data_IF_998308554813
#
_entry.id   IF_998308554813
#
_cell.length_a   1.000
_cell.length_b   1.000
_cell.length_c   1.000
_cell.angle_alpha   90.00
_cell.angle_beta   90.00
_cell.angle_gamma   90.00
#
_symmetry.space_group_name_H-M   'P 1'
#
loop_
_entity.id
_entity.type
_entity.pdbx_description
1 polymer ?
#
# COMPACT_ATOMS: atom_id res chain seq x y z
N UNK A 1 9.46 22.75 20.47
CA UNK A 1 9.98 21.33 21.59
C UNK A 1 9.99 20.39 20.38
N UNK A 2 10.92 19.25 20.19
CA UNK A 2 10.94 18.57 18.86
C UNK A 2 9.88 17.64 19.14
N UNK A 3 8.95 17.45 17.87
CA UNK A 3 7.71 16.35 17.63
C UNK A 3 8.19 15.07 17.01
N UNK A 4 7.65 13.75 17.96
CA UNK A 4 8.15 12.73 17.01
C UNK A 4 7.33 12.61 15.68
N UNK A 5 7.50 11.75 14.60
CA UNK A 5 7.10 12.00 13.36
C UNK A 5 7.14 10.60 12.81
N UNK A 6 5.85 10.62 12.56
CA UNK A 6 5.72 9.18 11.81
C UNK A 6 4.90 8.86 10.64
N UNK A 7 4.95 7.72 10.04
CA UNK A 7 4.53 7.54 8.35
C UNK A 7 3.05 6.31 8.88
N UNK A 8 2.35 7.10 8.12
CA UNK A 8 1.20 5.78 8.34
C UNK A 8 1.37 5.23 6.68
N UNK A 9 0.76 3.75 6.94
CA UNK A 9 0.84 2.56 5.79
C UNK A 9 -0.69 1.98 6.03
N UNK A 10 -1.24 1.95 4.59
CA UNK A 10 -2.61 1.61 4.45
C UNK A 10 -2.72 0.66 3.86
N UNK A 11 -3.17 -0.53 4.12
CA UNK A 11 -3.64 -1.96 2.52
C UNK A 11 -4.35 -2.06 2.42
N UNK A 12 -4.51 -2.60 0.95
CA UNK A 12 -5.48 -2.90 -0.02
C UNK A 12 -5.24 -4.10 -0.36
N UNK A 13 -6.25 -5.53 -0.12
CA UNK A 13 -5.42 -6.80 -0.70
C UNK A 13 -6.85 -6.99 -1.59
N UNK A 14 -6.68 -7.38 -2.68
CA UNK A 14 -7.42 -7.05 -3.96
C UNK A 14 -7.36 -9.18 -4.08
N UNK A 15 -8.66 -9.32 -4.51
CA UNK A 15 -9.30 -11.08 -4.67
C UNK A 15 -10.00 -10.75 -5.75
N UNK A 16 -10.65 -12.47 -6.30
CA UNK A 16 -11.31 -12.27 -6.82
C UNK A 16 -12.83 -12.27 -6.12
N UNK A 17 -12.98 -11.71 -4.68
CA UNK A 17 -14.24 -11.38 -4.50
C UNK A 17 -14.40 -9.65 -4.73
N UNK A 18 -14.03 -9.04 -4.95
CA UNK A 18 -13.37 -7.82 -5.47
C UNK A 18 -14.98 -7.03 -6.61
N UNK A 19 -15.45 -6.57 -5.54
CA UNK A 19 -17.04 -5.72 -5.73
C UNK A 19 -17.19 -4.47 -6.46
N UNK A 20 -16.02 -3.78 -6.01
CA UNK A 20 -15.68 -2.34 -6.55
C UNK A 20 -15.54 -2.58 -7.52
N UNK A 21 -15.79 -1.32 -8.70
CA UNK A 21 -15.55 -1.33 -10.19
C UNK A 21 -13.80 -1.33 -9.90
N UNK A 22 -13.35 -0.06 -9.54
CA UNK A 22 -11.57 0.24 -9.03
C UNK A 22 -10.90 -1.37 -8.70
N UNK A 23 -11.52 -1.72 -7.74
CA UNK A 23 -10.46 -3.10 -7.35
C UNK A 23 -10.47 -4.46 -8.29
N UNK A 24 -11.44 -4.57 -9.46
CA UNK A 24 -12.29 -5.15 -10.29
C UNK A 24 -11.14 -4.77 -11.22
N UNK A 25 -10.87 -3.63 -11.63
CA UNK A 25 -10.53 -3.21 -12.77
C UNK A 25 -8.65 -3.48 -12.74
N UNK A 26 -8.38 -3.31 -11.28
CA UNK A 26 -6.77 -3.82 -10.81
C UNK A 26 -6.74 -5.09 -10.87
N UNK A 27 -7.39 -5.97 -9.97
CA UNK A 27 -7.38 -7.18 -10.29
C UNK A 27 -7.40 -7.65 -11.65
N UNK A 28 -8.36 -7.53 -12.58
CA UNK A 28 -8.02 -8.04 -13.89
C UNK A 28 -7.11 -7.96 -14.56
N UNK A 29 -6.47 -6.50 -14.46
CA UNK A 29 -5.60 -6.06 -15.65
C UNK A 29 -4.20 -6.77 -14.79
N UNK A 30 -3.91 -6.63 -13.26
CA UNK A 30 -2.63 -7.23 -12.84
C UNK A 30 -2.48 -8.94 -12.97
N UNK A 31 -3.48 -9.36 -12.65
CA UNK A 31 -3.81 -10.57 -13.62
C UNK A 31 -3.15 -11.15 -14.75
N UNK A 32 -3.79 -10.41 -15.76
CA UNK A 32 -3.41 -10.09 -17.41
C UNK A 32 -1.84 -9.80 -17.67
N UNK A 33 -1.03 -8.62 -16.76
CA UNK A 33 0.04 -8.80 -16.69
C UNK A 33 0.78 -9.62 -16.52
N UNK A 34 0.42 -9.86 -15.30
CA UNK A 34 1.32 -11.09 -14.54
C UNK A 34 1.41 -12.43 -15.37
N UNK A 35 0.23 -13.17 -16.09
CA UNK A 35 0.20 -13.99 -17.18
C UNK A 35 1.26 -13.48 -18.55
N UNK A 36 1.55 -12.12 -18.76
CA UNK A 36 2.37 -11.53 -19.51
C UNK A 36 3.71 -11.98 -19.44
N UNK A 37 4.32 -11.48 -18.10
CA UNK A 37 5.69 -11.18 -17.48
C UNK A 37 5.66 -12.49 -17.09
N UNK A 38 5.04 -13.21 -16.61
CA UNK A 38 5.26 -14.92 -15.83
C UNK A 38 6.16 -15.63 -17.31
N UNK A 39 5.84 -15.60 -18.37
CA UNK A 39 6.08 -16.21 -19.44
C UNK A 39 7.50 -15.78 -19.74
N UNK A 40 8.45 -14.59 -19.38
CA UNK A 40 9.59 -14.43 -19.31
C UNK A 40 10.24 -14.90 -18.74
N UNK A 41 10.08 -15.34 -17.12
CA UNK A 41 10.76 -15.75 -16.20
C UNK A 41 10.53 -17.82 -15.89
N UNK A 42 9.47 -18.07 -16.64
CA UNK A 42 9.29 -19.37 -16.26
C UNK A 42 9.83 -20.16 -17.61
N UNK A 43 10.57 -21.28 -16.99
CA UNK A 43 11.48 -22.15 -17.53
C UNK A 43 10.60 -23.63 -18.64
N UNK A 44 10.78 -23.24 -19.78
CA UNK A 44 10.15 -24.32 -20.92
C UNK A 44 9.81 -25.56 -20.68
N UNK A 45 10.80 -26.29 -19.80
CA UNK A 45 11.10 -27.65 -19.89
C UNK A 45 10.77 -28.60 -18.17
N UNK A 46 10.38 -27.59 -17.64
CA UNK A 46 10.00 -27.52 -16.46
C UNK A 46 8.93 -26.48 -16.02
N UNK A 47 8.29 -25.98 -16.53
CA UNK A 47 7.38 -24.80 -16.17
C UNK A 47 6.51 -25.00 -14.67
N UNK A 48 6.68 -23.38 -14.03
CA UNK A 48 5.71 -23.53 -12.87
C UNK A 48 4.62 -22.76 -13.01
N UNK A 49 3.47 -23.15 -12.60
CA UNK A 49 2.12 -22.46 -12.45
C UNK A 49 2.14 -21.57 -11.56
N UNK A 50 2.54 -21.41 -9.87
CA UNK A 50 2.19 -20.26 -9.22
C UNK A 50 3.61 -19.55 -9.11
N UNK A 51 3.53 -18.39 -8.53
CA UNK A 51 4.01 -17.50 -8.35
C UNK A 51 5.07 -17.42 -7.25
N UNK A 52 4.80 -18.73 -5.89
CA UNK A 52 5.57 -18.84 -5.18
C UNK A 52 6.59 -20.43 -5.42
N UNK A 53 5.89 -21.21 -6.26
CA UNK A 53 7.15 -21.69 -6.92
C UNK A 53 8.06 -21.12 -7.93
N UNK A 54 7.60 -20.58 -8.86
CA UNK A 54 8.61 -19.67 -9.61
C UNK A 54 9.65 -18.81 -8.90
N UNK A 55 9.28 -18.34 -7.68
CA UNK A 55 9.87 -17.74 -7.02
C UNK A 55 11.06 -18.42 -6.52
N UNK A 56 10.96 -19.77 -5.89
CA UNK A 56 12.10 -20.72 -5.49
C UNK A 56 12.53 -21.23 -6.28
N UNK A 57 12.61 -21.27 -7.24
CA UNK A 57 13.68 -21.96 -8.53
C UNK A 57 14.24 -20.56 -8.83
N UNK A 58 13.76 -19.45 -9.62
CA UNK A 58 14.36 -18.42 -9.76
C UNK A 58 13.97 -17.03 -9.04
N UNK A 59 15.09 -16.51 -8.19
CA UNK A 59 14.93 -15.47 -7.57
C UNK A 59 14.68 -14.50 -8.00
N UNK A 60 14.60 -14.11 -9.48
CA UNK A 60 15.27 -13.02 -10.23
C UNK A 60 13.34 -12.85 -10.39
N UNK A 61 12.42 -13.46 -10.50
CA UNK A 61 11.09 -13.38 -10.19
C UNK A 61 11.00 -12.39 -9.30
N UNK A 62 11.37 -11.81 -7.86
CA UNK A 62 11.16 -10.94 -7.11
C UNK A 62 10.44 -9.83 -7.68
N UNK A 63 11.32 -9.44 -9.14
CA UNK A 63 10.89 -8.23 -10.20
C UNK A 63 9.29 -8.63 -10.48
N UNK A 64 8.54 -9.27 -10.60
CA UNK A 64 7.18 -9.40 -11.20
C UNK A 64 6.38 -8.25 -10.46
N UNK A 65 6.84 -8.28 -8.90
CA UNK A 65 5.62 -7.47 -7.88
C UNK A 65 5.68 -6.15 -8.36
N UNK A 66 6.91 -5.69 -8.81
CA UNK A 66 7.28 -4.37 -9.59
C UNK A 66 6.55 -4.38 -11.13
N UNK A 67 6.90 -5.43 -11.93
CA UNK A 67 5.94 -5.34 -13.11
C UNK A 67 4.68 -5.77 -13.54
N UNK A 68 3.72 -6.61 -12.50
CA UNK A 68 2.80 -6.33 -12.08
C UNK A 68 2.24 -5.07 -12.07
N UNK A 69 2.76 -4.54 -11.18
CA UNK A 69 2.08 -3.38 -10.62
C UNK A 69 2.35 -2.36 -11.35
N UNK A 70 3.00 -1.88 -12.48
CA UNK A 70 2.79 -1.31 -13.42
C UNK A 70 1.42 -1.55 -13.91
N UNK A 71 0.60 -1.98 -13.93
CA UNK A 71 -0.69 -2.08 -14.40
C UNK A 71 -1.45 -1.46 -13.71
N UNK A 72 -1.65 -1.50 -12.28
CA UNK A 72 -2.11 -0.75 -11.40
C UNK A 72 -2.14 1.13 -11.56
N UNK A 73 -0.51 1.36 -12.50
CA UNK A 73 -0.31 2.90 -12.08
C UNK A 73 -1.48 3.79 -12.08
N UNK A 74 -2.18 3.39 -13.74
CA UNK A 74 -3.82 4.45 -13.96
C UNK A 74 -4.58 4.22 -12.87
N UNK A 75 -5.12 3.26 -12.45
CA UNK A 75 -5.87 3.23 -11.04
C UNK A 75 -5.80 4.33 -9.94
N UNK A 76 -4.50 4.17 -10.12
CA UNK A 76 -3.79 4.77 -8.15
C UNK A 76 -3.85 6.39 -8.48
N UNK A 77 -3.17 6.94 -9.82
CA UNK A 77 -3.26 8.08 -10.22
C UNK A 77 -4.85 8.62 -10.42
N UNK A 78 -5.54 7.81 -10.06
CA UNK A 78 -7.03 8.65 -10.48
C UNK A 78 -7.34 9.23 -8.96
N UNK A 79 -6.67 8.19 -7.41
CA UNK A 79 -7.31 9.06 -6.23
C UNK A 79 -6.27 9.96 -5.96
N UNK A 80 -5.61 10.87 -6.97
CA UNK A 80 -4.97 12.08 -7.22
C UNK A 80 -4.19 12.45 -5.76
N UNK A 81 -3.26 11.32 -5.28
CA UNK A 81 -2.52 11.29 -3.99
C UNK A 81 -3.63 11.03 -2.59
N UNK A 82 -5.26 10.42 -2.58
CA UNK A 82 -5.95 10.75 -1.69
C UNK A 82 -6.94 9.74 -1.31
N UNK A 83 -6.68 8.77 -0.34
CA UNK A 83 -7.71 7.48 -0.46
C UNK A 83 -8.80 7.00 0.42
N UNK A 84 -9.59 7.61 -0.24
CA UNK A 84 -11.10 7.95 -0.21
C UNK A 84 -11.51 6.73 1.01
N UNK A 85 -11.08 5.41 1.19
CA UNK A 85 -11.31 4.83 2.03
C UNK A 85 -11.09 4.45 3.42
N UNK A 86 -10.23 5.47 3.73
CA UNK A 86 -9.50 5.96 5.25
C UNK A 86 -9.88 7.63 5.19
N UNK A 87 -11.16 7.77 5.41
CA UNK A 87 -11.42 8.79 6.41
C UNK A 87 -11.19 9.53 7.61
N UNK A 88 -10.40 10.53 7.99
CA UNK A 88 -10.65 11.14 9.19
C UNK A 88 -12.01 11.10 9.99
N UNK A 89 -12.11 11.45 11.16
CA UNK A 89 -13.04 10.83 12.49
C UNK A 89 -14.23 11.78 12.11
N UNK A 90 -13.62 13.15 11.13
CA UNK A 90 -15.03 14.12 10.88
C UNK A 90 -15.47 13.72 9.40
N UNK A 91 -14.83 12.44 8.05
CA UNK A 91 -15.66 12.72 7.04
C UNK A 91 -15.22 13.82 5.90
N UNK A 92 -14.34 14.52 6.74
CA UNK A 92 -14.06 16.26 5.77
C UNK A 92 -12.58 15.65 4.82
N UNK A 93 -11.69 15.06 5.43
CA UNK A 93 -10.20 14.54 5.07
C UNK A 93 -9.96 13.08 4.70
N UNK A 94 -9.09 12.42 4.03
CA UNK A 94 -9.05 11.56 3.71
C UNK A 94 -7.42 10.91 3.97
N UNK A 95 -7.11 10.33 3.96
CA UNK A 95 -5.61 9.93 4.37
C UNK A 95 -4.66 9.75 3.01
N UNK A 96 -3.73 10.91 2.97
CA UNK A 96 -3.29 11.12 2.13
C UNK A 96 -2.07 10.16 1.95
N UNK A 97 -1.48 10.22 0.92
CA UNK A 97 -0.59 8.92 0.38
C UNK A 97 0.22 9.86 -0.80
N UNK A 98 1.83 9.77 -0.67
CA UNK A 98 2.80 10.10 -1.75
C UNK A 98 3.14 9.50 -2.41
N UNK A 99 3.53 7.66 -2.01
CA UNK A 99 3.99 6.76 -2.36
C UNK A 99 3.43 5.59 -2.20
N UNK A 100 3.34 4.50 -3.46
CA UNK A 100 2.63 3.00 -2.88
C UNK A 100 3.60 1.68 -3.74
N UNK A 101 3.26 0.99 -2.77
CA UNK A 101 4.01 -0.57 -3.38
C UNK A 101 2.46 -1.48 -3.48
N UNK A 102 2.60 -2.26 -5.00
CA UNK A 102 2.08 -3.55 -5.30
C UNK A 102 3.15 -4.79 -4.81
N UNK A 103 2.40 -5.62 -4.36
CA UNK A 103 2.76 -6.73 -4.10
C UNK A 103 1.83 -8.00 -4.46
N UNK A 104 2.02 -8.75 -5.64
CA UNK A 104 1.39 -10.39 -5.56
C UNK A 104 1.89 -11.26 -4.53
N UNK A 105 0.68 -11.46 -3.64
CA UNK A 105 0.08 -11.99 -2.80
C UNK A 105 0.34 -13.32 -2.80
N UNK A 106 -0.42 -13.75 -4.04
CA UNK A 106 -0.71 -14.83 -4.49
C UNK A 106 -0.99 -14.97 -5.89
N UNK A 107 -0.78 -15.90 -6.55
CA UNK A 107 -1.37 -15.90 -8.21
C UNK A 107 -1.16 -17.38 -9.16
N UNK A 108 -1.93 -17.95 -9.76
CA UNK A 108 -2.05 -19.04 -10.05
C UNK A 108 -2.61 -18.97 -12.07
N UNK A 109 -1.18 -19.52 -12.71
CA UNK A 109 -1.72 -18.91 -14.37
C UNK A 109 -2.79 -20.08 -14.57
N UNK A 110 -3.26 -21.00 -13.95
CA UNK A 110 -4.55 -21.97 -14.08
C UNK A 110 -5.95 -21.56 -13.80
N UNK A 111 -5.52 -20.64 -12.63
CA UNK A 111 -7.16 -20.45 -12.36
C UNK A 111 -7.01 -18.49 -11.60
N UNK A 112 -7.52 -18.04 -12.51
CA UNK A 112 -7.81 -16.64 -12.16
C UNK A 112 -8.18 -16.20 -10.77
N UNK A 113 -9.08 -16.99 -10.11
CA UNK A 113 -9.78 -17.16 -8.50
C UNK A 113 -8.16 -17.11 -7.55
N UNK A 114 -7.16 -17.67 -8.15
CA UNK A 114 -6.18 -18.19 -6.88
C UNK A 114 -5.25 -16.49 -6.94
N UNK A 115 -5.64 -15.60 -7.91
CA UNK A 115 -4.89 -14.11 -8.13
C UNK A 115 -5.39 -13.60 -7.04
N UNK A 116 -4.59 -12.71 -5.93
CA UNK A 116 -4.77 -12.15 -5.18
C UNK A 116 -3.28 -10.86 -5.04
N UNK A 117 -3.55 -9.76 -4.96
CA UNK A 117 -2.39 -8.75 -5.20
C UNK A 117 -2.48 -7.50 -3.76
N UNK A 118 -1.71 -7.29 -3.28
CA UNK A 118 -1.67 -6.12 -2.13
C UNK A 118 -1.09 -4.86 -2.97
N UNK A 119 -1.66 -3.60 -2.26
CA UNK A 119 -1.32 -1.91 -2.66
C UNK A 119 -1.43 -1.65 -1.33
N UNK A 120 0.01 -1.32 -1.02
CA UNK A 120 0.39 -0.30 0.15
C UNK A 120 0.60 1.14 0.11
N UNK A 121 -0.59 1.84 0.53
CA UNK A 121 -0.34 3.26 0.56
C UNK A 121 0.79 3.96 1.58
N UNK A 122 1.22 5.03 1.72
CA UNK A 122 2.01 5.35 2.46
C UNK A 122 2.00 6.57 2.50
N UNK A 123 1.94 7.58 3.57
CA UNK A 123 1.45 8.70 3.84
C UNK A 123 2.55 9.48 4.07
N UNK A 124 2.65 10.75 3.45
CA UNK A 124 3.77 11.74 3.50
C UNK A 124 4.08 11.15 5.41
N UNK A 125 4.97 12.23 5.67
CA UNK A 125 5.49 12.22 7.08
C UNK A 125 4.66 13.59 7.93
N UNK A 126 3.81 12.59 8.96
CA UNK A 126 3.00 13.42 10.21
C UNK A 126 4.06 14.02 11.45
N UNK A 127 3.70 15.13 12.01
CA UNK A 127 3.83 15.00 13.34
C UNK A 127 2.91 13.80 14.26
N UNK A 128 3.54 13.62 15.28
CA UNK A 128 2.51 12.40 15.97
C UNK A 128 2.18 12.88 17.11
N UNK A 129 1.29 13.13 17.66
CA UNK A 129 0.73 13.51 18.67
C UNK A 129 -0.12 12.32 19.98
N UNK A 130 0.22 10.94 19.46
CA UNK A 130 -0.84 10.19 20.41
C UNK A 130 -1.85 9.61 19.82
N UNK A 131 -2.42 8.55 20.63
CA UNK A 131 -3.77 8.27 20.30
C UNK A 131 -4.77 8.57 21.25
N UNK A 132 -6.02 8.99 20.87
CA UNK A 132 -6.50 9.76 21.44
C UNK A 132 -8.12 9.41 21.14
N UNK A 133 -9.10 8.21 21.73
CA UNK A 133 -10.27 7.82 21.20
C UNK A 133 -10.55 7.15 19.78
N UNK A 134 -9.41 5.81 20.42
CA UNK A 134 -8.71 5.08 19.00
C UNK A 134 -8.29 5.52 17.62
N UNK A 135 -7.90 6.67 17.89
CA UNK A 135 -7.77 7.18 16.82
C UNK A 135 -5.99 7.67 16.58
N UNK A 136 -5.09 7.39 15.73
CA UNK A 136 -3.76 8.38 15.40
C UNK A 136 -4.10 9.88 15.21
N UNK A 137 -4.11 10.27 16.63
CA UNK A 137 -3.60 12.18 16.76
C UNK A 137 -2.33 12.82 15.52
N UNK A 138 -2.65 13.29 14.47
CA UNK A 138 -1.61 13.41 13.57
C UNK A 138 -1.54 14.95 13.10
N UNK A 139 -0.38 15.31 12.90
CA UNK A 139 -0.18 17.12 11.99
C UNK A 139 0.29 16.94 10.75
N UNK A 140 -0.16 17.44 9.59
CA UNK A 140 0.24 17.36 8.45
C UNK A 140 1.90 18.81 8.99
N UNK A 141 1.63 19.48 9.19
CA UNK A 141 2.52 20.13 10.09
C UNK A 141 3.82 19.81 10.50
N UNK A 142 5.24 19.43 9.82
CA UNK A 142 6.00 18.83 10.48
C UNK A 142 7.36 19.57 10.75
N UNK A 143 7.15 21.10 10.68
CA UNK A 143 7.84 21.97 10.93
C UNK A 143 7.34 23.34 11.08
N UNK A 144 6.13 23.01 12.15
CA UNK A 144 5.78 24.80 12.39
C UNK A 144 6.23 25.53 13.98
N UNK A 145 6.45 26.25 13.29
CA UNK A 145 6.70 27.32 14.85
C UNK A 145 5.51 27.84 15.31
N UNK A 146 4.19 27.46 14.90
CA UNK A 146 2.86 28.39 15.20
C UNK A 146 2.97 27.76 16.93
N UNK A 147 2.16 28.53 17.94
CA UNK A 147 1.61 28.01 18.80
C UNK A 147 0.53 26.96 19.03
N UNK A 148 -0.22 26.31 17.98
CA UNK A 148 -0.90 25.27 17.98
C UNK A 148 -0.48 24.37 16.70
N UNK A 149 -1.39 23.34 16.29
CA UNK A 149 -0.91 22.49 15.28
C UNK A 149 -2.42 21.80 14.47
N UNK A 150 -2.55 22.28 13.45
CA UNK A 150 -3.67 21.96 12.82
C UNK A 150 -3.30 20.32 12.94
N UNK A 151 -5.01 19.55 13.17
CA UNK A 151 -4.91 17.73 13.37
C UNK A 151 -5.44 17.12 12.50
N UNK A 152 -5.39 16.07 12.38
CA UNK A 152 -5.86 15.11 11.91
C UNK A 152 -6.16 13.62 12.53
N UNK A 153 -7.20 13.00 12.64
CA UNK A 153 -7.70 12.14 13.33
C UNK A 153 -8.23 10.67 12.57
N UNK A 154 -7.36 9.90 12.40
CA UNK A 154 -7.22 8.58 11.43
C UNK A 154 -7.57 7.41 12.34
N UNK A 155 -8.79 6.46 12.48
CA UNK A 155 -9.21 5.48 13.17
C UNK A 155 -8.24 4.41 13.44
N UNK A 156 -7.57 4.28 14.27
CA UNK A 156 -7.17 2.52 14.41
C UNK A 156 -8.07 1.65 13.78
N UNK A 157 -7.20 0.95 12.79
CA UNK A 157 -8.16 0.15 11.71
C UNK A 157 -7.84 -1.15 11.90
N UNK A 158 -8.34 -2.50 10.72
CA UNK A 158 -7.45 -3.44 9.97
C UNK A 158 -6.51 -2.50 8.90
N UNK A 159 -5.42 -3.24 8.84
CA UNK A 159 -4.57 -2.85 7.76
C UNK A 159 -4.27 -1.49 8.00
N UNK A 160 -3.96 -0.51 8.48
CA UNK A 160 -3.83 0.56 9.05
C UNK A 160 -2.46 0.13 10.09
N UNK A 161 -1.40 1.05 9.77
CA UNK A 161 0.14 0.57 10.55
C UNK A 161 0.80 2.22 10.24
N UNK A 162 1.20 2.32 11.42
CA UNK A 162 2.32 3.06 11.66
C UNK A 162 3.66 2.23 10.87
N UNK A 163 4.17 2.43 9.76
CA UNK A 163 5.56 1.85 9.26
C UNK A 163 6.93 2.67 8.86
N UNK A 164 6.93 4.08 9.74
CA UNK A 164 7.84 4.76 9.83
C UNK A 164 7.82 5.31 11.33
N UNK A 165 8.54 5.34 12.05
CA UNK A 165 8.96 6.26 13.62
C UNK A 165 10.12 7.16 14.03
N UNK A 166 9.96 8.22 14.10
CA UNK A 166 11.39 9.00 14.20
C UNK A 166 10.90 9.38 15.11
N UNK A 167 11.76 9.09 16.67
CA UNK A 167 11.75 10.30 17.94
C UNK A 167 12.63 11.09 17.63
N UNK A 168 11.93 12.24 18.23
CA UNK A 168 12.35 13.63 18.75
C UNK A 168 13.53 13.53 19.67
N UNK A 169 13.43 12.41 20.19
CA UNK A 169 14.77 12.66 21.42
C UNK A 169 15.80 11.73 21.22
N UNK A 170 15.71 10.64 19.85
CA UNK A 170 16.69 9.83 19.61
C UNK A 170 17.88 10.64 18.87
N UNK A 171 19.16 10.79 19.15
CA UNK A 171 20.27 11.41 18.23
C UNK A 171 20.61 10.58 17.21
N UNK A 172 20.49 11.07 16.10
CA UNK A 172 20.83 9.71 14.81
C UNK A 172 22.74 9.63 15.03
N UNK A 173 22.34 8.25 15.11
CA UNK A 173 23.78 7.02 15.23
C UNK A 173 24.99 8.19 14.61
#
# INVERSE_FOLDING_TARGET
MAHTKIKLAYRVVIDHTATQPWDRYIFEDTYREYLMQHQLFNDKDNPKTTFRELLAENPKTQQLHFLTGMAAESYVAQLKGSFYRVPDVLGTTYLPFTTYRLDIVNTDITDMARHKVGITFYSPLFTYLGIVNNCYLVSSNTNSEAPGLETLMFPVQPLLAICYYEDANLKPL
#
